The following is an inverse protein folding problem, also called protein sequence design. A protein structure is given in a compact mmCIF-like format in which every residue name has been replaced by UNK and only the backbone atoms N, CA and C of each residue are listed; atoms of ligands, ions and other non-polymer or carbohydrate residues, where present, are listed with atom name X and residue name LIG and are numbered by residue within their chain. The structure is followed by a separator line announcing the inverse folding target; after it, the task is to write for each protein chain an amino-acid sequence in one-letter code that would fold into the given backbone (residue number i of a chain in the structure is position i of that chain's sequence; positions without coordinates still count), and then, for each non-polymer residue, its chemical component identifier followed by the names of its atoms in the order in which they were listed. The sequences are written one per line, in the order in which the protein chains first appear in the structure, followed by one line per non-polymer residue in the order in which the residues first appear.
data_IF_603663260113
#
_entry.id   IF_603663260113
#
_cell.length_a   1.000
_cell.length_b   1.000
_cell.length_c   1.000
_cell.angle_alpha   90.00
_cell.angle_beta   90.00
_cell.angle_gamma   90.00
#
_symmetry.space_group_name_H-M   'P 1'
#
loop_
_entity.id
_entity.type
_entity.pdbx_description
1 polymer ?
#
# COMPACT_ATOMS: atom_id res chain seq x y z
N UNK A 1 -1.63 -28.81 22.98
CA UNK A 1 -0.47 -28.78 24.12
C UNK A 1 0.48 -29.41 22.95
N UNK A 2 1.72 -28.23 22.20
CA UNK A 2 2.58 -28.35 21.29
C UNK A 2 3.68 -28.39 21.89
N UNK A 3 5.01 -29.18 22.23
CA UNK A 3 6.06 -29.87 22.87
C UNK A 3 7.47 -28.80 22.43
N UNK A 4 7.96 -28.47 23.69
CA UNK A 4 9.51 -27.34 23.32
C UNK A 4 10.20 -28.66 22.68
N UNK A 5 11.37 -28.04 21.98
CA UNK A 5 12.17 -28.56 21.52
C UNK A 5 13.30 -27.42 21.64
N UNK A 6 13.96 -27.40 22.84
CA UNK A 6 15.18 -26.43 23.79
C UNK A 6 16.11 -27.03 23.05
N UNK A 7 16.70 -26.34 21.76
CA UNK A 7 18.13 -27.04 21.24
C UNK A 7 19.09 -26.00 22.00
N UNK A 8 19.69 -26.33 22.69
CA UNK A 8 20.81 -25.40 23.22
C UNK A 8 22.16 -25.47 22.24
N UNK A 9 22.71 -24.95 21.63
CA UNK A 9 24.19 -24.96 20.95
C UNK A 9 25.15 -23.63 21.33
N UNK A 10 25.87 -24.12 22.22
CA UNK A 10 27.17 -23.45 22.17
C UNK A 10 28.01 -22.37 22.10
N UNK A 11 28.38 -21.73 23.01
CA UNK A 11 29.08 -20.89 22.70
C UNK A 11 31.01 -21.22 22.62
N UNK A 12 31.19 -20.91 21.63
CA UNK A 12 33.28 -20.01 22.00
C UNK A 12 33.20 -18.97 21.00
N UNK A 13 34.46 -17.97 21.94
CA UNK A 13 34.60 -16.75 21.25
C UNK A 13 36.42 -16.73 21.19
N UNK A 14 37.02 -15.93 20.60
CA UNK A 14 38.35 -16.17 20.28
C UNK A 14 39.48 -16.19 19.16
N UNK A 15 39.41 -14.91 18.26
CA UNK A 15 40.01 -14.77 18.06
C UNK A 15 40.76 -13.34 17.52
N UNK A 16 41.65 -12.67 18.48
CA UNK A 16 42.29 -11.35 18.21
C UNK A 16 43.07 -11.45 16.38
N UNK A 17 42.47 -10.14 15.74
CA UNK A 17 43.48 -10.30 14.59
C UNK A 17 43.35 -9.05 14.12
N UNK A 18 44.52 -8.04 14.69
CA UNK A 18 44.49 -6.53 13.92
C UNK A 18 45.74 -6.61 12.98
N UNK A 19 45.49 -6.57 11.68
CA UNK A 19 46.61 -6.31 10.88
C UNK A 19 46.33 -6.25 9.57
N UNK A 20 46.87 -5.42 8.80
CA UNK A 20 47.06 -5.17 7.46
C UNK A 20 46.03 -4.54 6.56
N UNK A 21 46.46 -3.16 6.73
CA UNK A 21 45.89 -2.73 5.63
C UNK A 21 45.93 -2.87 4.09
N UNK A 22 45.07 -2.57 3.43
CA UNK A 22 45.17 -3.32 1.32
C UNK A 22 44.21 -2.21 1.16
N UNK A 23 44.80 -0.99 0.81
CA UNK A 23 44.28 -0.36 -0.25
C UNK A 23 43.84 -1.26 -1.70
N UNK A 24 42.45 -1.33 -2.16
CA UNK A 24 42.21 -1.78 -3.45
C UNK A 24 42.57 -0.85 -4.21
N UNK A 25 43.71 -1.44 -5.61
CA UNK A 25 43.75 -0.32 -6.40
C UNK A 25 42.63 -0.59 -7.63
N UNK A 26 42.35 1.01 -7.71
CA UNK A 26 41.34 1.18 -8.66
C UNK A 26 40.40 0.47 -9.33
N UNK A 27 38.87 0.80 -8.53
CA UNK A 27 38.03 0.88 -8.49
C UNK A 27 37.55 1.67 -9.85
N UNK A 28 37.37 1.61 -11.09
CA UNK A 28 36.56 2.90 -11.70
C UNK A 28 35.80 3.92 -10.84
N UNK A 29 35.37 4.69 -10.86
CA UNK A 29 34.40 5.22 -10.23
C UNK A 29 32.90 4.40 -10.78
N UNK A 30 32.62 3.62 -10.24
CA UNK A 30 31.28 3.13 -10.25
C UNK A 30 30.13 4.71 -10.72
N UNK A 31 29.82 4.62 -11.81
CA UNK A 31 29.13 6.12 -12.40
C UNK A 31 28.23 6.19 -11.30
N UNK A 32 28.32 7.22 -10.57
CA UNK A 32 27.33 7.60 -9.60
C UNK A 32 26.43 7.92 -10.60
N UNK A 33 25.41 7.26 -10.73
CA UNK A 33 24.15 7.78 -11.55
C UNK A 33 23.09 8.75 -11.49
N UNK A 34 23.97 9.72 -11.82
CA UNK A 34 23.33 10.99 -11.09
C UNK A 34 21.86 10.92 -12.41
N UNK A 35 21.15 10.52 -11.54
CA UNK A 35 19.45 10.31 -11.44
C UNK A 35 19.00 11.92 -12.12
N UNK A 36 19.57 12.42 -12.90
CA UNK A 36 18.85 14.29 -13.58
C UNK A 36 17.23 14.01 -12.52
N UNK A 37 18.04 15.20 -11.82
CA UNK A 37 16.47 15.38 -11.01
C UNK A 37 15.63 15.97 -11.98
N UNK A 38 14.50 14.81 -12.43
CA UNK A 38 13.53 14.94 -13.74
C UNK A 38 12.75 16.04 -12.16
N UNK A 39 12.30 16.26 -12.96
CA UNK A 39 11.16 17.84 -12.37
C UNK A 39 10.08 17.43 -12.17
N UNK A 40 9.92 16.91 -10.72
CA UNK A 40 8.59 16.33 -9.86
C UNK A 40 7.29 16.83 -10.31
N UNK A 41 6.27 15.89 -10.56
CA UNK A 41 4.89 16.45 -10.75
C UNK A 41 4.64 17.90 -9.57
N UNK A 42 3.60 18.85 -10.06
CA UNK A 42 3.63 19.60 -8.81
C UNK A 42 2.27 19.46 -8.47
N UNK A 43 1.55 18.98 -8.67
CA UNK A 43 0.10 18.57 -8.57
C UNK A 43 0.09 17.00 -8.03
N UNK A 44 -0.91 16.99 -6.92
CA UNK A 44 -1.41 15.45 -6.59
C UNK A 44 -1.61 15.04 -7.50
N UNK A 45 -2.74 15.08 -8.30
CA UNK A 45 -3.11 14.28 -9.18
C UNK A 45 -2.14 14.00 -10.25
N UNK A 46 -0.90 14.67 -10.67
CA UNK A 46 -0.17 14.38 -11.48
C UNK A 46 0.98 13.37 -10.87
N UNK A 47 1.38 13.73 -9.57
CA UNK A 47 2.18 13.02 -9.24
C UNK A 47 1.63 11.44 -8.25
N UNK A 48 0.43 11.45 -8.39
CA UNK A 48 -0.55 9.89 -8.37
C UNK A 48 -0.46 9.35 -9.67
N UNK A 49 -0.20 9.74 -11.17
CA UNK A 49 0.10 9.45 -12.02
C UNK A 49 1.42 8.81 -12.29
N UNK A 50 2.11 9.75 -12.08
CA UNK A 50 3.92 9.24 -11.59
C UNK A 50 4.27 7.93 -10.86
N UNK A 51 3.48 7.82 -9.59
CA UNK A 51 3.12 6.72 -8.69
C UNK A 51 2.95 5.36 -9.44
N UNK A 52 1.56 5.64 -10.02
CA UNK A 52 0.94 4.22 -10.91
C UNK A 52 2.11 4.05 -11.92
N UNK A 53 2.73 4.88 -12.74
CA UNK A 53 3.53 4.49 -13.61
C UNK A 53 4.98 3.88 -12.91
N UNK A 54 5.28 4.43 -12.33
CA UNK A 54 6.26 3.53 -11.10
C UNK A 54 5.75 2.11 -10.50
N UNK A 55 4.38 2.28 -10.22
CA UNK A 55 4.08 0.73 -9.68
C UNK A 55 4.05 0.12 -10.68
N UNK A 56 3.33 0.52 -11.66
CA UNK A 56 3.32 -0.67 -13.00
C UNK A 56 4.69 -1.27 -13.64
N UNK A 57 5.49 -0.67 -13.64
CA UNK A 57 6.91 -0.97 -13.61
C UNK A 57 7.36 -2.02 -12.53
N UNK A 58 7.38 -1.57 -11.14
CA UNK A 58 7.68 -2.55 -10.19
C UNK A 58 7.00 -3.85 -10.48
N UNK A 59 5.39 -3.20 -10.41
CA UNK A 59 4.49 -4.83 -10.54
C UNK A 59 5.08 -5.34 -11.90
N UNK A 60 5.40 -4.60 -12.80
CA UNK A 60 5.77 -6.19 -14.06
C UNK A 60 7.09 -6.28 -14.13
N UNK A 61 7.57 -6.07 -13.00
CA UNK A 61 9.34 -6.79 -13.45
C UNK A 61 9.27 -7.60 -12.57
N UNK A 62 8.42 -7.44 -11.09
CA UNK A 62 8.43 -8.53 -10.09
C UNK A 62 7.37 -9.85 -10.97
N UNK A 63 6.21 -9.62 -11.57
CA UNK A 63 5.42 -10.59 -12.57
C UNK A 63 6.49 -11.19 -13.19
N UNK A 64 7.07 -10.83 -13.68
CA UNK A 64 8.56 -11.37 -14.48
C UNK A 64 9.57 -12.23 -14.31
N UNK A 65 9.58 -12.03 -12.52
CA UNK A 65 11.14 -12.48 -12.12
C UNK A 65 12.28 -11.97 -12.04
N UNK A 66 12.04 -10.50 -12.85
CA UNK A 66 13.58 -9.77 -13.02
C UNK A 66 13.82 -8.74 -11.64
N UNK A 67 13.87 -9.10 -10.93
CA UNK A 67 14.30 -8.53 -9.85
C UNK A 67 15.75 -7.20 -9.93
N UNK A 68 16.59 -7.60 -10.78
CA UNK A 68 17.51 -6.93 -10.93
C UNK A 68 16.62 -5.27 -12.39
N UNK A 69 15.70 -5.63 -12.96
CA UNK A 69 14.60 -4.72 -13.46
C UNK A 69 13.74 -4.01 -12.31
N UNK A 70 13.36 -4.31 -11.20
CA UNK A 70 12.14 -4.22 -10.71
C UNK A 70 13.46 -2.98 -9.38
N UNK A 71 14.57 -3.22 -8.83
CA UNK A 71 15.42 -2.42 -7.97
C UNK A 71 15.56 -0.62 -8.26
N UNK A 72 15.42 -0.39 -9.24
CA UNK A 72 15.44 0.96 -9.60
C UNK A 72 13.88 1.48 -9.42
N UNK A 73 13.13 1.11 -10.33
CA UNK A 73 11.66 1.48 -9.91
C UNK A 73 11.42 1.38 -8.39
N UNK A 74 12.11 0.20 -8.05
CA UNK A 74 11.77 0.17 -6.41
C UNK A 74 12.05 1.38 -5.63
N UNK A 75 12.88 1.73 -5.86
CA UNK A 75 13.93 3.06 -5.01
C UNK A 75 13.30 3.99 -5.96
N UNK A 76 13.02 4.53 -6.50
CA UNK A 76 11.99 5.29 -7.29
C UNK A 76 10.65 5.81 -6.69
N UNK A 77 9.70 4.42 -6.47
CA UNK A 77 8.96 4.71 -5.85
C UNK A 77 8.82 5.47 -4.23
N UNK A 78 9.96 5.11 -3.52
CA UNK A 78 10.34 6.61 -2.85
C UNK A 78 10.10 7.52 -2.67
N UNK A 79 11.08 8.18 -3.59
CA UNK A 79 11.16 9.53 -3.68
C UNK A 79 9.80 10.07 -4.52
N UNK A 80 8.74 9.61 -5.50
CA UNK A 80 7.63 9.50 -5.97
C UNK A 80 6.52 9.61 -4.64
N UNK A 81 6.62 8.65 -3.47
CA UNK A 81 5.72 8.88 -2.37
C UNK A 81 5.90 10.30 -1.53
N UNK A 82 7.08 10.46 -1.38
CA UNK A 82 7.89 11.55 -0.53
C UNK A 82 6.94 12.94 -1.17
N UNK A 83 6.85 13.37 -2.75
CA UNK A 83 6.35 14.07 -3.55
C UNK A 83 5.01 14.32 -3.10
N UNK A 84 4.14 13.06 -3.18
CA UNK A 84 2.84 12.63 -3.14
C UNK A 84 2.47 12.68 -1.68
N UNK A 85 3.28 12.62 -0.92
CA UNK A 85 2.68 13.21 0.82
C UNK A 85 2.96 14.72 0.86
N UNK A 86 4.02 15.47 0.17
CA UNK A 86 4.02 16.67 0.54
C UNK A 86 2.97 17.71 -0.21
N UNK A 87 2.22 16.71 -1.80
CA UNK A 87 1.19 17.23 -2.22
C UNK A 87 -0.51 17.06 -1.60
N UNK A 88 -0.51 16.26 -1.09
CA UNK A 88 -1.09 15.65 0.33
C UNK A 88 -1.92 16.15 1.29
N UNK A 89 -0.54 16.99 1.33
CA UNK A 89 -1.01 17.98 2.98
C UNK A 89 -1.58 18.88 2.40
N UNK A 90 -1.86 19.75 1.20
CA UNK A 90 -2.93 20.22 0.92
C UNK A 90 -4.50 19.71 0.62
N UNK A 91 -4.71 18.54 0.84
CA UNK A 91 -6.01 17.90 0.80
C UNK A 91 -6.19 18.25 2.53
N UNK A 92 -7.64 18.09 2.16
CA UNK A 92 -8.31 18.62 3.66
C UNK A 92 -9.13 17.19 4.06
N UNK A 93 -9.64 17.47 5.58
CA UNK A 93 -10.59 16.00 6.08
C UNK A 93 -10.36 14.69 5.88
N UNK A 94 -11.22 13.71 5.36
CA UNK A 94 -11.18 12.38 5.29
C UNK A 94 -10.21 12.10 3.88
N UNK A 95 -10.37 13.15 3.19
CA UNK A 95 -9.60 13.16 1.90
C UNK A 95 -8.12 12.94 2.21
N UNK A 96 -7.42 14.03 3.06
CA UNK A 96 -6.15 14.13 4.12
C UNK A 96 -5.73 12.65 4.69
N UNK A 97 -6.53 12.08 5.73
CA UNK A 97 -6.17 10.97 6.01
C UNK A 97 -6.04 9.87 5.32
N UNK A 98 -7.31 9.79 4.44
CA UNK A 98 -6.89 8.62 3.68
C UNK A 98 -6.11 8.51 2.73
N UNK A 99 -5.08 9.57 2.42
CA UNK A 99 -3.92 10.40 0.94
C UNK A 99 -3.11 9.65 2.67
N UNK A 100 -3.04 10.12 3.93
CA UNK A 100 -1.76 9.92 4.41
C UNK A 100 -1.95 8.57 4.82
N UNK A 101 -2.65 7.46 5.10
CA UNK A 101 -3.19 6.35 5.54
C UNK A 101 -2.37 5.41 4.50
N UNK A 102 -2.83 5.88 3.13
CA UNK A 102 -2.35 5.20 1.99
C UNK A 102 -0.54 5.28 1.68
N UNK A 103 -0.73 6.34 1.77
CA UNK A 103 1.05 6.75 1.95
C UNK A 103 2.16 6.09 2.66
N UNK A 104 1.63 5.62 3.85
CA UNK A 104 2.39 5.34 4.67
C UNK A 104 2.38 3.67 4.49
N UNK A 105 0.78 3.54 3.91
CA UNK A 105 1.25 1.93 3.75
C UNK A 105 2.27 1.56 2.64
N UNK A 106 1.98 1.82 1.71
CA UNK A 106 2.84 2.01 0.38
C UNK A 106 4.28 2.39 0.81
N UNK A 107 4.80 3.43 1.69
CA UNK A 107 6.14 3.12 1.81
C UNK A 107 6.48 2.49 3.05
N UNK A 108 5.94 1.60 3.75
CA UNK A 108 5.54 0.75 4.54
C UNK A 108 6.04 -0.69 3.46
N UNK A 109 4.92 -0.91 2.92
CA UNK A 109 4.93 -2.22 2.05
C UNK A 109 6.47 -2.36 0.78
N UNK A 110 6.70 -0.90 0.58
CA UNK A 110 7.40 -0.90 -0.50
C UNK A 110 9.11 -1.44 -0.20
N UNK A 111 8.95 -0.47 1.33
CA UNK A 111 10.20 -0.61 1.84
C UNK A 111 10.60 -2.05 2.80
N UNK A 112 9.69 -2.95 2.89
CA UNK A 112 10.00 -4.07 3.13
C UNK A 112 10.14 -5.22 2.16
N UNK A 113 9.80 -4.82 1.12
CA UNK A 113 10.34 -5.24 -0.32
C UNK A 113 11.58 -5.36 -0.77
N UNK A 114 12.05 -4.31 -0.50
CA UNK A 114 13.44 -3.18 -0.73
C UNK A 114 14.61 -3.71 0.00
N UNK A 115 14.09 -3.78 1.22
CA UNK A 115 14.88 -4.93 2.40
C UNK A 115 15.08 -6.47 2.21
N UNK A 116 13.49 -6.78 1.88
CA UNK A 116 14.15 -8.39 1.45
C UNK A 116 14.79 -8.83 0.72
N UNK A 117 15.09 -7.84 -0.84
CA UNK A 117 15.69 -7.65 -1.71
C UNK A 117 17.60 -7.46 -1.56
N UNK A 118 17.48 -6.74 -0.36
CA UNK A 118 18.80 -6.81 0.25
C UNK A 118 19.25 -7.59 0.97
N UNK A 119 18.52 -8.62 1.25
CA UNK A 119 19.15 -9.66 2.10
C UNK A 119 18.65 -9.19 3.53
N UNK A 120 18.03 -8.40 3.49
CA UNK A 120 17.63 -7.82 4.91
C UNK A 120 16.23 -8.57 5.18
N UNK A 121 15.43 -8.28 6.67
CA UNK A 121 14.41 -8.55 7.23
C UNK A 121 13.20 -7.94 6.10
N UNK A 122 12.20 -8.14 5.25
CA UNK A 122 11.65 -7.69 4.89
C UNK A 122 9.92 -9.11 4.56
N UNK A 123 9.37 -7.91 3.53
CA UNK A 123 8.12 -9.11 2.88
C UNK A 123 8.80 -9.55 1.57
N UNK A 124 8.22 -10.70 1.09
CA UNK A 124 7.72 -10.89 -0.76
C UNK A 124 6.84 -10.00 -1.12
N UNK A 125 7.35 -9.67 -2.58
CA UNK A 125 6.44 -8.74 -2.64
C UNK A 125 4.94 -9.21 -3.30
N UNK A 126 4.92 -10.93 -4.01
CA UNK A 126 3.71 -11.77 -3.82
C UNK A 126 2.91 -11.31 -2.44
N UNK A 127 3.17 -11.22 -0.72
CA UNK A 127 2.24 -11.41 0.10
C UNK A 127 1.97 -10.06 0.56
N UNK A 128 2.07 -8.83 -0.39
CA UNK A 128 1.89 -7.32 -0.07
C UNK A 128 1.67 -6.72 -1.03
N UNK A 129 1.58 -7.09 -2.51
CA UNK A 129 1.36 -7.02 -4.14
C UNK A 129 -0.25 -5.97 -3.65
N UNK A 130 -1.62 -7.17 -3.13
CA UNK A 130 -2.43 -6.99 -2.92
C UNK A 130 -3.05 -5.24 -2.32
N UNK A 131 -2.33 -5.37 -1.33
CA UNK A 131 -2.08 -4.15 -0.44
C UNK A 131 -1.60 -3.00 -0.91
N UNK A 132 -0.57 -2.95 -1.69
CA UNK A 132 -0.04 -2.29 -2.58
C UNK A 132 -0.90 -1.23 -3.66
N UNK A 133 -1.48 -2.66 -4.46
CA UNK A 133 -2.57 -2.13 -5.34
C UNK A 133 -3.81 -1.54 -4.52
N UNK A 134 -4.64 -1.79 -3.41
CA UNK A 134 -5.15 -1.25 -2.94
C UNK A 134 -4.87 0.30 -2.29
N UNK A 135 -3.98 0.74 -2.08
CA UNK A 135 -3.54 1.88 -1.33
C UNK A 135 -3.18 2.76 -2.54
N UNK A 136 -2.33 2.24 -3.75
CA UNK A 136 -2.49 2.81 -4.88
C UNK A 136 -3.77 3.29 -5.75
N UNK A 137 -4.88 2.27 -5.35
CA UNK A 137 -6.22 2.82 -5.87
C UNK A 137 -6.99 3.93 -4.79
N UNK A 138 -6.33 3.71 -3.31
CA UNK A 138 -7.20 5.12 -2.54
C UNK A 138 -6.85 6.46 -3.23
N UNK A 139 -5.22 6.50 -3.55
CA UNK A 139 -4.70 7.34 -3.97
C UNK A 139 -5.48 8.18 -5.43
N UNK A 140 -5.40 7.33 -5.89
CA UNK A 140 -6.06 7.60 -7.60
C UNK A 140 -7.41 7.92 -6.84
N UNK A 141 -8.21 7.59 -6.15
CA UNK A 141 -9.46 7.80 -5.95
C UNK A 141 -9.70 9.19 -5.29
N UNK A 142 -8.36 9.93 -4.84
CA UNK A 142 -8.77 11.36 -4.37
C UNK A 142 -8.34 12.18 -5.35
N UNK A 143 -7.98 12.09 -6.63
CA UNK A 143 -7.34 13.17 -7.68
C UNK A 143 -8.66 13.80 -7.92
N UNK A 144 -9.58 14.19 -7.72
CA UNK A 144 -10.62 14.91 -7.96
C UNK A 144 -11.17 15.41 -6.22
N UNK A 145 -10.19 15.57 -5.60
CA UNK A 145 -10.73 16.39 -4.16
C UNK A 145 -9.76 17.68 -3.79
N UNK A 146 -9.86 18.04 -4.42
CA UNK A 146 -8.37 19.23 -4.20
C UNK A 146 -9.42 20.33 -4.92
N UNK A 147 -10.39 20.17 -5.58
CA UNK A 147 -11.06 21.14 -5.74
C UNK A 147 -12.10 21.20 -4.61
N UNK A 148 -11.76 22.74 -4.06
CA UNK A 148 -12.76 23.22 -2.99
C UNK A 148 -13.99 23.36 -3.69
N UNK A 149 -14.72 22.57 -3.23
CA UNK A 149 -15.97 23.04 -3.07
C UNK A 149 -16.39 23.43 -2.00
N UNK A 150 -16.18 24.65 -1.92
CA UNK A 150 -16.87 24.96 -0.37
C UNK A 150 -18.23 25.78 -1.19
N UNK A 151 -18.57 24.86 -0.46
CA UNK A 151 -19.97 25.09 0.29
C UNK A 151 -20.14 26.47 0.36
N UNK A 152 -20.83 27.44 -0.14
CA UNK A 152 -21.37 28.43 0.46
C UNK A 152 -21.34 28.74 1.60
N UNK A 153 -20.44 29.65 2.07
CA UNK A 153 -20.75 30.00 3.43
C UNK A 153 -21.82 30.12 3.49
N UNK A 154 -22.89 30.14 4.50
CA UNK A 154 -23.86 30.38 4.76
C UNK A 154 -23.67 32.30 4.86
N UNK A 155 -24.51 32.72 4.22
CA UNK A 155 -24.23 34.03 3.94
C UNK A 155 -24.79 34.67 5.51
N UNK A 156 -23.97 35.49 6.07
CA UNK A 156 -24.17 36.47 7.26
C UNK A 156 -24.88 37.19 6.77
N UNK A 157 -26.38 36.87 6.68
CA UNK A 157 -27.62 37.64 7.15
C UNK A 157 -28.91 36.83 6.86
N UNK A 158 -29.09 35.88 6.87
CA UNK A 158 -30.58 35.14 6.69
C UNK A 158 -31.32 35.29 8.25
N UNK A 159 -32.38 35.99 8.10
CA UNK A 159 -32.79 36.09 9.29
C UNK A 159 -33.33 34.64 9.47
N UNK A 160 -33.60 34.09 11.33
CA UNK A 160 -34.29 32.68 11.10
C UNK A 160 -35.54 32.37 11.10
N UNK A 161 -35.39 31.73 9.62
CA UNK A 161 -36.29 31.08 8.98
C UNK A 161 -37.34 30.00 9.87
N UNK A 162 -38.57 30.66 10.09
CA UNK A 162 -39.47 30.97 10.69
C UNK A 162 -39.96 29.15 10.73
N UNK A 163 -40.33 28.76 12.07
CA UNK A 163 -40.88 27.02 12.04
C UNK A 163 -41.72 27.37 10.91
N UNK A 164 -41.83 25.77 10.25
CA UNK A 164 -42.14 24.55 9.39
C UNK A 164 -42.74 23.59 10.31
N UNK A 165 -43.98 23.53 10.59
CA UNK A 165 -44.61 22.40 11.45
C UNK A 165 -44.03 21.33 11.08
N UNK A 166 -43.88 19.78 12.58
CA UNK A 166 -43.67 18.94 12.16
C UNK A 166 -44.78 17.78 10.94
N UNK A 167 -43.59 17.34 10.01
CA UNK A 167 -44.94 16.25 9.01
C UNK A 167 -45.02 14.96 9.80
N UNK A 168 -46.19 14.33 9.37
CA UNK A 168 -46.82 13.19 10.49
C UNK A 168 -45.72 12.34 9.94
N UNK A 169 -45.43 11.38 10.86
CA UNK A 169 -44.94 9.98 11.18
C UNK A 169 -45.34 9.31 9.64
N UNK A 170 -44.74 8.66 8.80
CA UNK A 170 -44.60 7.13 8.05
C UNK A 170 -44.32 6.52 8.67
N UNK A 171 -45.15 5.09 8.77
CA UNK A 171 -45.17 4.46 9.63
C UNK A 171 -43.70 3.13 8.74
N UNK A 172 -43.39 2.27 9.29
CA UNK A 172 -42.48 1.85 8.45
C UNK A 172 -43.41 0.41 8.15
N UNK A 173 -43.35 -0.21 7.51
CA UNK A 173 -43.70 -1.47 7.45
C UNK A 173 -42.58 -2.39 7.74
N UNK A 174 -43.25 -3.80 8.81
CA UNK A 174 -42.02 -4.82 8.89
C UNK A 174 -41.67 -5.37 8.30
N UNK A 175 -39.92 -5.72 8.31
CA UNK A 175 -39.61 -6.36 7.62
C UNK A 175 -40.21 -7.86 7.19
N UNK A 176 -39.84 -8.74 5.82
CA UNK A 176 -40.18 -9.92 5.67
C UNK A 176 -39.42 -10.91 6.74
N UNK A 177 -39.76 -11.77 7.29
CA UNK A 177 -39.50 -12.89 7.62
C UNK A 177 -38.21 -13.62 7.23
N UNK A 178 -37.48 -14.63 7.52
CA UNK A 178 -36.81 -15.24 6.57
C UNK A 178 -36.94 -16.70 5.92
N UNK A 179 -37.29 -16.87 5.03
CA UNK A 179 -37.61 -18.11 4.23
C UNK A 179 -37.25 -19.30 4.52
N UNK A 180 -37.16 -20.16 4.46
CA UNK A 180 -36.91 -21.57 5.37
C UNK A 180 -35.93 -22.18 4.06
N UNK A 181 -34.67 -22.92 4.59
CA UNK A 181 -34.04 -23.81 3.51
C UNK A 181 -34.88 -25.52 3.82
N UNK A 182 -35.25 -25.70 2.19
CA UNK A 182 -35.62 -27.23 2.03
C UNK A 182 -34.12 -28.18 2.29
N UNK A 183 -33.98 -28.87 2.92
CA UNK A 183 -32.70 -29.89 3.12
C UNK A 183 -32.81 -31.13 2.11
N UNK A 184 -32.08 -31.58 1.86
CA UNK A 184 -31.29 -33.33 1.89
C UNK A 184 -32.50 -33.83 0.67
N UNK A 185 -31.48 -34.59 -0.09
CA UNK A 185 -31.57 -35.74 -0.14
C UNK A 185 -30.21 -36.76 -0.21
N UNK A 186 -30.04 -37.53 0.40
CA UNK A 186 -29.14 -38.84 0.42
C UNK A 186 -29.33 -39.57 -1.46
N UNK A 187 -28.41 -39.59 -1.77
CA UNK A 187 -28.35 -40.88 -2.55
C UNK A 187 -27.15 -41.63 -3.09
N UNK A 188 -26.55 -42.49 -2.46
CA UNK A 188 -25.87 -43.49 -3.87
C UNK A 188 -24.41 -43.77 -3.89
N UNK A 189 -23.98 -44.60 -3.33
CA UNK A 189 -22.56 -45.59 -3.16
C UNK A 189 -22.68 -45.83 -4.82
N UNK A 190 -21.32 -46.24 -5.13
CA UNK A 190 -20.95 -47.76 -5.43
C UNK A 190 -19.16 -47.51 -5.58
N UNK A 191 -18.99 -48.76 -5.39
CA UNK A 191 -17.40 -48.94 -5.48
C UNK A 191 -16.94 -49.74 -6.79
N UNK A 192 -16.05 -49.59 -7.35
CA UNK A 192 -15.60 -50.62 -8.03
C UNK A 192 -13.93 -50.46 -7.80
N UNK A 193 -13.41 -51.54 -6.76
CA UNK A 193 -11.94 -51.74 -6.96
C UNK A 193 -11.66 -52.73 -8.19
N UNK A 194 -10.45 -52.71 -9.21
CA UNK A 194 -9.39 -53.51 -9.56
C UNK A 194 -8.37 -52.45 -10.01
N UNK A 195 -7.02 -52.99 -10.26
CA UNK A 195 -6.35 -54.27 -9.96
C UNK A 195 -4.84 -53.88 -9.87
#
# INVERSE_FOLDING_TARGET
MYKSILGLFLVAPLVIGCGGGSTPPGGDPIPKHDHDHEAHATTFPAAVDELVAIHDAVKSAMDAGDIEKAHTPLHEVGHVLENVEGLAEKLEGEAKQAATEAIDALFKAYGDVDQKLHGQKGADYADVSADIDAAVAVLVGLKGKNDGESEPAPEPGAPPATELPPAPATELPPAPAPESEPGVKDGAESEAKTE
#
